data_IF_704132548654
#
_entry.id   IF_704132548654
#
_cell.length_a   1.000
_cell.length_b   1.000
_cell.length_c   1.000
_cell.angle_alpha   90.00
_cell.angle_beta   90.00
_cell.angle_gamma   90.00
#
_symmetry.space_group_name_H-M   'P 1'
#
loop_
_entity.id
_entity.type
_entity.pdbx_description
1 polymer ?
#
# COMPACT_ATOMS: atom_id res chain seq x y z
N UNK A 1 -2.90 23.31 8.17
CA UNK A 1 -2.47 22.12 8.17
C UNK A 1 -3.01 21.69 7.02
N UNK A 2 -2.85 20.85 6.25
CA UNK A 2 -3.53 20.20 5.12
C UNK A 2 -4.30 19.08 5.71
N UNK A 3 -5.82 19.63 5.47
CA UNK A 3 -6.92 18.62 5.76
C UNK A 3 -6.90 17.66 5.31
N UNK A 4 -6.58 16.40 6.01
CA UNK A 4 -6.80 15.01 5.12
C UNK A 4 -6.23 14.12 4.46
N UNK A 5 -4.69 14.89 4.40
CA UNK A 5 -3.86 14.49 3.84
C UNK A 5 -3.26 13.30 4.73
N UNK A 6 -3.07 12.43 3.55
CA UNK A 6 -2.83 10.64 3.82
C UNK A 6 -1.30 10.64 2.95
N UNK A 7 -0.39 10.31 3.46
CA UNK A 7 0.90 10.12 3.12
C UNK A 7 1.28 8.53 3.55
N UNK A 8 1.62 8.22 2.06
CA UNK A 8 2.26 6.95 2.30
C UNK A 8 3.82 6.41 1.71
N UNK A 9 4.74 5.42 2.20
CA UNK A 9 6.01 5.45 2.00
C UNK A 9 6.51 4.00 2.45
N UNK A 10 7.22 3.53 1.60
CA UNK A 10 7.67 2.19 1.44
C UNK A 10 8.93 2.05 2.02
N UNK A 11 9.38 2.23 3.21
CA UNK A 11 10.79 2.86 3.34
C UNK A 11 11.81 1.31 3.33
N UNK A 12 10.94 0.48 3.12
CA UNK A 12 12.25 -0.84 3.55
C UNK A 12 11.26 -2.09 2.62
N UNK A 13 12.33 -3.39 2.50
CA UNK A 13 11.67 -4.70 2.41
C UNK A 13 12.12 -5.57 3.18
N UNK A 14 11.82 -6.84 3.61
CA UNK A 14 12.30 -7.79 4.17
C UNK A 14 12.11 -8.98 3.50
N UNK A 15 12.85 -9.85 3.96
CA UNK A 15 12.65 -11.56 3.18
C UNK A 15 11.87 -12.22 4.43
N UNK A 16 11.20 -12.80 4.31
CA UNK A 16 10.08 -13.78 5.07
C UNK A 16 9.93 -15.02 4.85
N UNK A 17 9.65 -16.07 5.42
CA UNK A 17 9.15 -17.68 4.93
C UNK A 17 10.72 -18.51 5.19
N UNK A 18 11.24 -19.31 4.70
CA UNK A 18 11.71 -20.57 5.09
C UNK A 18 12.53 -21.40 3.76
N UNK A 19 13.66 -21.02 3.12
CA UNK A 19 13.89 -21.94 2.08
C UNK A 19 13.61 -21.86 1.26
N UNK A 20 12.68 -22.60 0.29
CA UNK A 20 11.96 -22.12 -1.18
C UNK A 20 10.86 -21.33 -1.23
N UNK A 21 10.35 -21.49 -0.20
CA UNK A 21 9.15 -20.71 0.59
C UNK A 21 9.43 -19.05 1.03
N UNK A 22 10.30 -18.78 0.42
CA UNK A 22 10.96 -17.48 1.07
C UNK A 22 10.55 -16.49 -0.19
N UNK A 23 10.14 -15.44 0.68
CA UNK A 23 9.23 -14.54 -0.45
C UNK A 23 9.69 -12.77 0.49
N UNK A 24 9.55 -11.70 -0.03
CA UNK A 24 9.68 -10.31 0.21
C UNK A 24 8.79 -9.82 0.52
N UNK A 25 8.56 -9.18 1.79
CA UNK A 25 7.35 -8.31 1.98
C UNK A 25 7.81 -6.61 2.41
N UNK A 26 7.11 -5.52 1.46
CA UNK A 26 6.97 -4.32 1.49
C UNK A 26 6.80 -4.29 3.47
N UNK A 27 7.45 -3.13 4.30
CA UNK A 27 6.67 -2.13 4.53
C UNK A 27 6.22 -0.98 3.97
N UNK A 28 4.74 -1.31 4.33
CA UNK A 28 4.31 0.30 3.92
C UNK A 28 4.08 0.90 5.46
N UNK A 29 4.38 2.27 4.88
CA UNK A 29 4.06 2.73 6.44
C UNK A 29 2.94 4.05 5.92
N UNK A 30 2.02 4.49 6.68
CA UNK A 30 0.84 5.35 6.11
C UNK A 30 0.55 6.17 7.27
N UNK A 31 1.09 7.46 7.13
CA UNK A 31 0.13 8.56 8.48
C UNK A 31 -0.58 9.52 7.64
N UNK A 32 -1.84 9.22 8.76
CA UNK A 32 -2.94 10.52 8.95
C UNK A 32 -3.11 11.26 9.56
N UNK A 33 -3.40 13.15 9.50
CA UNK A 33 -3.41 13.62 10.55
C UNK A 33 -2.71 13.13 12.03
N UNK A 34 -1.63 12.97 12.00
CA UNK A 34 -0.61 12.74 12.75
C UNK A 34 -0.89 11.45 13.21
N UNK A 35 -1.38 10.39 13.17
CA UNK A 35 -1.45 8.86 13.20
C UNK A 35 -0.58 8.28 12.16
N UNK A 36 0.70 7.41 12.55
CA UNK A 36 1.00 6.99 11.54
C UNK A 36 1.18 5.62 12.21
N UNK A 37 0.78 4.37 11.18
CA UNK A 37 1.34 2.24 11.06
C UNK A 37 2.24 1.90 10.14
N UNK A 38 2.35 0.98 10.05
CA UNK A 38 2.83 0.29 8.73
C UNK A 38 2.37 -1.07 8.89
N UNK A 39 2.10 -1.84 7.70
CA UNK A 39 1.10 -2.77 7.20
C UNK A 39 2.48 -3.71 6.67
N UNK A 40 2.83 -4.95 6.21
CA UNK A 40 3.43 -6.20 5.36
C UNK A 40 2.86 -6.31 4.55
N UNK A 41 3.33 -6.15 3.61
CA UNK A 41 2.39 -6.36 2.05
C UNK A 41 3.82 -7.37 0.99
N UNK A 42 2.83 -8.62 1.02
CA UNK A 42 3.62 -9.04 -0.29
C UNK A 42 3.08 -8.47 -2.03
N UNK A 43 3.91 -8.49 -2.99
CA UNK A 43 3.62 -8.01 -4.17
C UNK A 43 2.08 -8.20 -4.68
N UNK A 44 2.05 -10.03 -4.29
CA UNK A 44 0.43 -10.02 -4.93
C UNK A 44 -0.70 -9.46 -4.02
N UNK A 45 -0.51 -8.75 -2.71
CA UNK A 45 -1.51 -7.85 -1.75
C UNK A 45 -1.56 -6.49 -2.69
N UNK A 46 -0.40 -6.03 -2.77
CA UNK A 46 -1.08 -4.71 -4.02
C UNK A 46 -1.02 -4.85 -5.40
N UNK A 47 -0.99 -6.07 -6.20
CA UNK A 47 -2.24 -6.50 -7.28
C UNK A 47 -3.13 -6.55 -6.92
N UNK A 48 -3.83 -7.05 -5.76
CA UNK A 48 -4.90 -7.69 -5.39
C UNK A 48 -6.06 -6.34 -4.97
N UNK A 49 -5.53 -5.45 -4.14
CA UNK A 49 -5.55 -4.39 -4.10
C UNK A 49 -6.23 -3.50 -5.52
N UNK A 50 -5.31 -3.47 -6.13
CA UNK A 50 -5.38 -2.56 -7.67
C UNK A 50 -6.18 -3.21 -8.64
N UNK A 51 -6.27 -4.51 -8.62
CA UNK A 51 -7.56 -5.47 -9.18
C UNK A 51 -9.02 -5.43 -8.82
N UNK A 52 -9.20 -5.09 -7.43
CA UNK A 52 -10.13 -4.78 -7.00
C UNK A 52 -11.07 -3.08 -7.25
N UNK A 53 -10.04 -2.20 -7.50
CA UNK A 53 -9.96 -0.85 -6.56
C UNK A 53 -9.95 -0.62 -8.62
N UNK A 54 -9.96 -1.14 -9.65
CA UNK A 54 -10.03 -0.72 -10.78
C UNK A 54 -11.86 -1.27 -11.05
N UNK A 55 -12.09 -2.11 -10.18
CA UNK A 55 -13.29 -2.73 -11.12
C UNK A 55 -14.28 -1.53 -10.23
N UNK A 56 -14.15 -0.68 -8.88
CA UNK A 56 -14.76 0.38 -8.30
C UNK A 56 -14.64 1.63 -8.96
N UNK A 57 -13.50 1.91 -9.41
CA UNK A 57 -13.01 3.29 -9.61
C UNK A 57 -12.13 3.03 -11.53
N UNK A 58 -13.00 3.26 -12.13
CA UNK A 58 -12.32 2.87 -13.52
C UNK A 58 -10.70 3.61 -14.10
N UNK A 59 -10.85 5.25 -13.48
CA UNK A 59 -10.13 5.55 -13.92
C UNK A 59 -8.38 5.28 -12.73
N UNK A 60 -8.48 4.05 -11.95
CA UNK A 60 -7.27 3.17 -11.26
C UNK A 60 -6.98 2.31 -11.89
N UNK A 61 -8.00 2.06 -13.15
CA UNK A 61 -7.19 1.40 -14.13
C UNK A 61 -6.03 2.11 -14.97
N UNK A 62 -5.88 3.42 -15.13
CA UNK A 62 -4.82 3.92 -16.14
C UNK A 62 -3.76 4.09 -14.97
N UNK A 63 -3.20 4.05 -13.92
CA UNK A 63 -2.35 4.10 -12.95
C UNK A 63 -1.58 3.02 -13.79
N UNK A 64 -0.23 3.18 -13.91
CA UNK A 64 0.93 2.46 -14.03
C UNK A 64 1.17 1.52 -12.71
N UNK A 65 0.71 -0.18 -13.22
CA UNK A 65 1.06 -0.92 -11.74
C UNK A 65 1.87 -1.76 -12.11
N UNK A 66 3.05 -1.96 -11.32
CA UNK A 66 4.56 -2.70 -11.76
C UNK A 66 3.92 -4.29 -12.08
N UNK A 67 4.48 -4.15 -13.28
CA UNK A 67 3.84 -5.30 -13.99
C UNK A 67 4.98 -7.04 -13.39
N UNK A 68 4.02 -8.32 -13.68
CA UNK A 68 4.95 -9.28 -13.35
C UNK A 68 5.71 -9.66 -14.23
N UNK A 69 7.39 -10.11 -13.56
CA UNK A 69 8.40 -10.50 -14.24
C UNK A 69 8.54 -12.22 -14.24
N UNK A 70 8.46 -13.42 -15.12
CA UNK A 70 8.38 -14.28 -15.64
C UNK A 70 9.47 -15.04 -14.66
N UNK A 71 10.74 -14.12 -14.58
CA UNK A 71 12.18 -14.62 -14.54
C UNK A 71 12.83 -13.48 -13.52
N UNK A 72 13.97 -13.90 -12.54
CA UNK A 72 14.78 -12.80 -11.84
C UNK A 72 14.23 -12.03 -10.48
N UNK A 73 12.59 -12.28 -10.18
CA UNK A 73 12.07 -12.09 -8.93
C UNK A 73 12.96 -12.05 -7.74
N UNK A 74 13.69 -13.04 -7.47
CA UNK A 74 14.11 -12.99 -6.21
C UNK A 74 16.01 -11.74 -6.24
N UNK A 75 16.32 -11.27 -7.22
CA UNK A 75 17.60 -10.62 -7.53
C UNK A 75 17.04 -9.43 -6.35
N UNK A 76 18.02 -8.91 -5.93
CA UNK A 76 17.88 -7.65 -5.08
C UNK A 76 17.76 -5.81 -5.61
N UNK A 77 18.28 -6.33 -6.72
CA UNK A 77 18.40 -4.53 -7.33
C UNK A 77 16.69 -4.99 -8.05
N UNK A 78 16.58 -5.90 -8.11
CA UNK A 78 14.63 -6.10 -8.84
C UNK A 78 13.62 -5.70 -7.85
N UNK A 79 13.79 -6.16 -6.56
CA UNK A 79 13.55 -5.92 -5.15
C UNK A 79 13.38 -4.52 -4.72
N UNK A 80 14.56 -3.70 -5.00
CA UNK A 80 14.28 -2.44 -4.77
C UNK A 80 14.01 -1.62 -5.77
N UNK A 81 14.10 -2.06 -7.09
CA UNK A 81 13.31 -1.06 -7.73
C UNK A 81 11.84 -1.35 -8.23
N UNK A 82 11.46 -3.03 -7.37
CA UNK A 82 9.52 -2.73 -6.86
C UNK A 82 8.96 -1.91 -6.48
N UNK A 83 10.44 -2.12 -5.06
CA UNK A 83 9.86 -1.12 -3.76
C UNK A 83 9.55 0.43 -4.36
N UNK A 84 10.88 0.93 -5.19
CA UNK A 84 10.45 2.30 -5.07
C UNK A 84 8.47 2.53 -6.38
N UNK A 85 8.80 1.34 -7.54
CA UNK A 85 7.66 1.41 -8.37
C UNK A 85 6.07 1.08 -7.23
N UNK A 86 6.18 0.36 -6.62
CA UNK A 86 4.89 0.49 -5.48
C UNK A 86 4.57 1.20 -4.82
N UNK A 87 5.98 2.38 -4.27
CA UNK A 87 5.30 3.80 -3.44
C UNK A 87 5.16 4.51 -4.47
N UNK A 88 6.01 4.40 -5.47
CA UNK A 88 5.37 5.97 -6.38
C UNK A 88 3.49 5.05 -6.84
N UNK A 89 3.45 4.03 -7.27
CA UNK A 89 2.07 3.75 -7.24
C UNK A 89 0.84 3.90 -6.21
N UNK A 90 1.24 3.85 -4.82
CA UNK A 90 0.37 4.12 -3.80
C UNK A 90 0.08 5.19 -3.77
N UNK A 91 1.35 5.93 -3.59
CA UNK A 91 1.19 7.15 -3.59
C UNK A 91 0.27 7.99 -4.73
N UNK A 92 0.50 7.63 -6.17
CA UNK A 92 -0.15 7.57 -7.06
C UNK A 92 -2.19 7.57 -6.55
N UNK A 93 -2.03 6.34 -6.46
CA UNK A 93 -3.49 5.81 -5.93
C UNK A 93 -4.34 6.46 -4.67
N UNK A 94 -3.60 6.53 -3.54
CA UNK A 94 -4.15 7.60 -2.84
C UNK A 94 -4.68 8.83 -3.38
N UNK A 95 -3.76 9.51 -4.21
CA UNK A 95 -3.95 11.00 -4.51
C UNK A 95 -5.15 10.44 -5.35
N UNK A 96 -5.36 9.79 -6.52
CA UNK A 96 -6.63 9.83 -7.46
C UNK A 96 -7.81 9.17 -6.50
N UNK A 97 -7.88 8.49 -5.92
CA UNK A 97 -8.79 8.18 -4.49
C UNK A 97 -9.34 9.35 -3.77
N UNK A 98 -8.47 9.84 -3.50
CA UNK A 98 -8.81 11.02 -2.27
C UNK A 98 -9.30 11.93 -3.72
N UNK A 99 -9.15 12.22 -4.75
CA UNK A 99 -9.89 13.30 -5.54
C UNK A 99 -11.41 13.11 -6.41
N UNK A 100 -11.33 11.66 -6.22
CA UNK A 100 -13.05 11.10 -6.19
C UNK A 100 -14.26 11.70 -5.48
N UNK A 101 -15.03 11.89 -6.16
CA UNK A 101 -16.02 12.46 -5.47
C UNK A 101 -16.47 11.66 -4.47
N UNK A 102 -17.20 10.54 -4.98
CA UNK A 102 -17.64 9.66 -4.35
C UNK A 102 -16.81 8.39 -3.60
N UNK A 103 -15.64 8.35 -3.37
CA UNK A 103 -14.43 7.78 -2.71
C UNK A 103 -14.74 7.70 -1.36
N UNK A 104 -14.61 6.79 -0.63
CA UNK A 104 -14.24 6.98 1.25
C UNK A 104 -13.21 7.91 1.82
N UNK A 105 -11.95 8.17 1.01
CA UNK A 105 -11.38 8.67 1.00
C UNK A 105 -11.25 9.84 0.60
N UNK A 106 -12.11 10.48 -0.23
CA UNK A 106 -12.28 11.93 -0.73
C UNK A 106 -11.93 12.95 -0.11
N UNK A 107 -11.27 13.80 -0.50
CA UNK A 107 -10.51 14.75 0.36
C UNK A 107 -12.17 16.15 0.52
N UNK A 108 -13.16 16.18 -0.71
CA UNK A 108 -14.41 16.46 -0.23
C UNK A 108 -15.71 16.10 0.38
N UNK A 109 -15.22 15.45 1.29
CA UNK A 109 -16.49 14.59 2.23
C UNK A 109 -16.29 16.07 3.68
N UNK A 110 -15.39 16.53 3.80
CA UNK A 110 -15.79 17.59 4.47
C UNK A 110 -15.92 17.17 6.09
N UNK A 111 -15.61 15.64 5.92
CA UNK A 111 -15.70 14.91 7.49
C UNK A 111 -13.50 14.81 7.12
N UNK A 112 -12.94 14.62 8.88
CA UNK A 112 -11.76 13.96 9.32
C UNK A 112 -11.28 12.72 8.67
N UNK A 113 -10.72 12.37 7.64
CA UNK A 113 -10.04 11.48 7.18
C UNK A 113 -9.16 10.16 8.56
N UNK A 114 -9.66 9.42 9.47
CA UNK A 114 -9.23 8.81 10.05
C UNK A 114 -9.08 7.52 9.58
N UNK A 115 -7.38 6.54 10.25
CA UNK A 115 -7.29 5.14 10.34
C UNK A 115 -8.05 4.13 10.05
N UNK A 116 -9.37 4.34 10.68
CA UNK A 116 -10.41 3.43 10.15
C UNK A 116 -11.38 3.37 8.87
N UNK A 117 -10.68 4.78 8.39
CA UNK A 117 -11.72 4.56 7.41
C UNK A 117 -10.74 4.45 5.56
N UNK A 118 -9.65 4.54 6.21
CA UNK A 118 -8.61 3.77 4.97
C UNK A 118 -8.72 2.28 5.42
N UNK A 119 -8.82 1.70 6.50
CA UNK A 119 -8.78 0.46 6.80
C UNK A 119 -10.31 -0.48 6.10
N UNK A 120 -11.10 0.58 6.31
CA UNK A 120 -12.67 0.04 5.92
C UNK A 120 -12.47 0.11 4.44
N UNK A 121 -12.15 1.07 3.91
CA UNK A 121 -12.37 1.66 2.20
C UNK A 121 -11.47 0.54 1.37
N UNK A 122 -10.28 0.15 2.23
CA UNK A 122 -8.97 -1.10 2.03
C UNK A 122 -9.04 -1.80 2.87
N UNK A 123 -8.93 -2.94 3.28
CA UNK A 123 -8.16 -4.25 4.12
C UNK A 123 -6.87 -4.44 3.25
N UNK A 124 -6.22 -3.90 2.64
CA UNK A 124 -5.05 -3.55 2.36
C UNK A 124 -4.03 -3.24 3.32
N UNK A 125 -5.13 -2.18 4.00
CA UNK A 125 -4.41 -0.86 5.00
C UNK A 125 -4.53 -1.20 6.44
N UNK A 126 -5.26 -2.39 6.90
CA UNK A 126 -5.36 -2.78 8.27
C UNK A 126 -4.60 -3.82 8.76
N UNK A 127 -3.73 -3.86 9.51
CA UNK A 127 -2.79 -4.28 10.56
C UNK A 127 -3.57 -5.75 11.01
N UNK A 128 -2.70 -6.67 9.93
CA UNK A 128 -3.23 -8.70 10.40
C UNK A 128 -2.38 -8.41 11.63
N UNK A 129 -2.61 -9.97 12.18
CA UNK A 129 -2.30 -10.57 13.14
C UNK A 129 -0.42 -10.17 13.40
N UNK A 130 -0.04 -10.36 12.32
CA UNK A 130 1.16 -10.74 12.12
C UNK A 130 2.02 -8.65 12.35
N UNK A 131 1.62 -8.04 12.46
CA UNK A 131 1.74 -6.49 12.63
C UNK A 131 1.36 -5.98 14.05
N UNK A 132 0.57 -7.02 14.52
CA UNK A 132 0.22 -6.41 15.86
C UNK A 132 1.04 -6.69 17.06
N UNK A 133 1.51 -8.27 16.52
CA UNK A 133 2.65 -8.19 17.61
C UNK A 133 3.91 -7.32 17.23
N UNK A 134 4.20 -6.35 18.19
CA UNK A 134 5.79 -5.62 17.61
C UNK A 134 6.73 -6.40 18.42
N UNK A 135 7.31 -7.42 17.67
CA UNK A 135 8.49 -7.91 17.91
C UNK A 135 9.28 -7.79 16.34
N UNK A 136 9.99 -6.92 15.72
CA UNK A 136 10.96 -6.82 14.70
C UNK A 136 12.47 -6.83 15.25
N UNK A 137 12.42 -8.00 16.05
CA UNK A 137 14.13 -7.81 16.19
C UNK A 137 15.10 -8.78 14.82
N UNK A 138 15.82 -8.06 14.72
CA UNK A 138 16.61 -8.21 13.24
C UNK A 138 16.93 -6.57 12.83
#
# INVERSE_FOLDING_TARGET
MRRNQIQVQIPRYILRGQGRDSYHVFEVKVTIAGDTWSVYRRYRKFRELHNTMKRLYIEVGELDFPHRRFFGNRAEEFVRARRAQLETYLKSFISLCASLHDCPISAFSGRLIAKRDLCDFAPFFKQGIFEQTKTYSG
#
